data_IF_517908168897
#
_entry.id   IF_517908168897
#
_cell.length_a   1.000
_cell.length_b   1.000
_cell.length_c   1.000
_cell.angle_alpha   90.00
_cell.angle_beta   90.00
_cell.angle_gamma   90.00
#
_symmetry.space_group_name_H-M   'P 1'
#
loop_
_entity.id
_entity.type
_entity.pdbx_description
1 polymer ?
#
# COMPACT_ATOMS: atom_id res chain seq x y z
N UNK A 1 9.42 6.69 -21.11
CA UNK A 1 8.60 7.37 -21.20
C UNK A 1 6.99 6.77 -22.06
N UNK A 2 6.00 6.52 -21.37
CA UNK A 2 4.70 5.91 -21.98
C UNK A 2 4.63 4.79 -20.84
N UNK A 3 4.62 4.29 -19.91
CA UNK A 3 3.93 3.52 -19.46
C UNK A 3 3.11 4.12 -18.46
N UNK A 4 1.74 3.23 -18.25
CA UNK A 4 0.84 3.89 -16.87
C UNK A 4 0.95 3.57 -16.06
N UNK A 5 1.19 3.92 -14.89
CA UNK A 5 1.19 3.83 -14.25
C UNK A 5 -0.28 3.69 -12.88
N UNK A 6 -0.75 2.48 -12.53
CA UNK A 6 -2.08 2.20 -11.63
C UNK A 6 -2.21 3.28 -11.16
N UNK A 7 -3.50 4.10 -11.12
CA UNK A 7 -3.92 5.32 -10.46
C UNK A 7 -3.14 4.58 -8.71
N UNK A 8 -3.71 5.61 -7.54
CA UNK A 8 -3.21 5.55 -6.57
C UNK A 8 -2.45 6.42 -6.27
N UNK A 9 -2.05 6.59 -4.50
CA UNK A 9 -1.32 7.42 -4.03
C UNK A 9 -0.33 7.38 -2.42
N UNK A 10 -0.38 7.85 -2.01
CA UNK A 10 0.67 7.35 -0.78
C UNK A 10 0.09 8.42 0.28
N UNK A 11 -0.58 7.77 1.47
CA UNK A 11 -1.34 8.26 2.77
C UNK A 11 -0.44 8.40 3.80
N UNK A 12 -0.32 9.34 4.55
CA UNK A 12 0.31 9.36 6.15
C UNK A 12 -1.02 8.86 6.97
N UNK A 13 -1.91 8.71 7.06
CA UNK A 13 -3.56 8.56 7.73
C UNK A 13 -4.19 7.74 7.32
N UNK A 14 -4.89 6.88 8.22
CA UNK A 14 -5.76 6.00 7.44
C UNK A 14 -6.95 6.67 6.77
N UNK A 15 -7.57 8.33 7.11
CA UNK A 15 -8.28 8.38 6.57
C UNK A 15 -7.98 9.09 5.24
N UNK A 16 -6.75 9.59 5.19
CA UNK A 16 -6.38 10.22 3.75
C UNK A 16 -6.03 8.59 2.82
N UNK A 17 -5.54 7.06 3.52
CA UNK A 17 -5.84 6.32 2.88
C UNK A 17 -7.11 5.84 2.57
N UNK A 18 -8.15 5.61 3.27
CA UNK A 18 -9.86 5.48 2.90
C UNK A 18 -9.83 6.36 1.55
N UNK A 19 -9.61 7.70 1.71
CA UNK A 19 -9.93 9.18 0.36
C UNK A 19 -9.46 8.51 -0.79
N UNK A 20 -8.14 7.73 -0.51
CA UNK A 20 -7.54 7.79 -1.93
C UNK A 20 -7.99 6.17 -2.47
N UNK A 21 -8.56 5.81 -1.62
CA UNK A 21 -9.41 4.53 -1.79
C UNK A 21 -10.76 4.35 -2.18
N UNK A 22 -11.58 5.34 -1.73
CA UNK A 22 -12.32 6.16 -2.39
C UNK A 22 -12.57 6.26 -3.97
N UNK A 23 -11.65 7.43 -4.18
CA UNK A 23 -11.25 8.10 -5.64
C UNK A 23 -10.57 7.14 -6.81
N UNK A 24 -9.92 6.00 -6.60
CA UNK A 24 -9.35 4.96 -7.09
C UNK A 24 -9.90 3.73 -7.00
N UNK A 25 -11.27 3.48 -6.63
CA UNK A 25 -12.08 2.74 -6.46
C UNK A 25 -11.23 1.12 -6.15
N UNK A 26 -12.66 0.41 -5.55
CA UNK A 26 -11.78 -1.15 -4.48
C UNK A 26 -12.69 -2.22 -5.53
N UNK A 27 -11.29 -3.36 -5.40
CA UNK A 27 -10.74 -3.73 -4.32
C UNK A 27 -9.41 -2.80 -4.27
N UNK A 28 -8.94 -2.58 -3.30
CA UNK A 28 -7.49 -1.91 -3.12
C UNK A 28 -6.44 -2.87 -2.68
N UNK A 29 -5.31 -2.61 -2.36
CA UNK A 29 -4.35 -2.97 -1.75
C UNK A 29 -3.40 -1.80 -0.87
N UNK A 30 -3.13 -2.28 0.35
CA UNK A 30 -2.35 -1.37 0.78
C UNK A 30 -0.85 -1.56 1.18
N UNK A 31 0.21 -0.96 0.85
CA UNK A 31 1.35 -1.28 1.12
C UNK A 31 2.40 -0.07 1.57
N UNK A 32 3.44 -0.41 2.88
CA UNK A 32 4.16 0.25 3.71
C UNK A 32 4.92 1.05 2.16
N UNK A 33 5.25 2.40 2.52
CA UNK A 33 5.86 3.26 2.04
C UNK A 33 7.10 3.51 2.93
N UNK A 34 8.57 2.83 3.17
CA UNK A 34 9.57 3.15 3.56
C UNK A 34 11.09 2.89 2.55
N UNK A 35 11.86 3.79 3.08
CA UNK A 35 13.02 3.99 1.99
C UNK A 35 13.67 2.72 2.92
N UNK A 36 13.56 2.57 4.22
CA UNK A 36 14.38 1.59 4.74
C UNK A 36 14.47 0.27 5.21
N UNK A 37 13.25 -0.28 4.97
CA UNK A 37 12.34 -1.25 4.59
C UNK A 37 12.06 -2.10 3.00
N UNK A 38 13.19 -2.43 2.40
CA UNK A 38 13.03 -3.22 0.83
C UNK A 38 11.97 -4.37 0.42
N UNK A 39 12.17 -4.69 1.48
CA UNK A 39 11.38 -6.69 1.81
C UNK A 39 9.94 -6.08 2.49
N UNK A 40 9.53 -5.12 2.43
CA UNK A 40 8.05 -5.09 3.01
C UNK A 40 6.92 -6.01 3.08
N UNK A 41 6.93 -7.37 2.00
CA UNK A 41 6.25 -8.47 2.17
C UNK A 41 6.92 -9.46 3.60
N UNK A 42 7.79 -9.50 3.90
CA UNK A 42 8.61 -10.13 5.37
C UNK A 42 8.35 -9.92 6.62
N UNK A 43 7.36 -8.60 6.87
CA UNK A 43 7.02 -7.80 7.79
C UNK A 43 5.48 -7.87 8.18
N UNK A 44 4.50 -8.34 6.59
CA UNK A 44 3.29 -8.45 6.81
C UNK A 44 2.81 -6.83 6.67
N UNK A 45 3.34 -6.38 5.94
CA UNK A 45 3.20 -4.83 5.58
C UNK A 45 2.64 -4.47 4.39
N UNK A 46 2.11 -5.69 3.99
CA UNK A 46 0.84 -5.59 2.38
C UNK A 46 -0.25 -6.11 2.91
N UNK A 47 -1.26 -5.14 2.76
CA UNK A 47 -2.75 -5.93 3.00
C UNK A 47 -3.48 -6.10 1.20
N UNK A 48 -4.17 -6.73 0.87
CA UNK A 48 -4.66 -7.09 -0.29
C UNK A 48 -5.64 -7.25 0.01
N UNK A 49 -6.90 -6.57 -1.59
CA UNK A 49 -8.01 -7.21 -1.22
C UNK A 49 -9.11 -6.35 -0.35
N UNK A 50 -9.07 -5.10 -0.12
CA UNK A 50 -9.81 -4.37 0.38
C UNK A 50 -10.84 -3.86 0.20
N UNK A 51 -12.01 -4.23 0.27
CA UNK A 51 -13.01 -4.24 -0.46
C UNK A 51 -14.34 -2.29 -0.17
N UNK A 52 -13.17 -1.86 1.02
CA UNK A 52 -14.21 -0.27 1.94
C UNK A 52 -13.39 0.29 2.39
N UNK A 53 -13.85 1.41 2.21
CA UNK A 53 -13.04 2.56 3.43
C UNK A 53 -12.56 2.03 4.49
N UNK A 54 -13.71 1.42 5.86
CA UNK A 54 -13.53 0.95 6.93
C UNK A 54 -12.25 -0.46 7.04
N UNK A 55 -11.78 -1.59 6.26
CA UNK A 55 -11.10 -1.76 5.62
C UNK A 55 -9.63 -1.59 5.08
N UNK A 56 -9.66 -0.55 4.20
CA UNK A 56 -8.24 0.28 4.21
C UNK A 56 -7.67 1.15 5.46
N UNK A 57 -8.91 1.74 6.38
CA UNK A 57 -8.50 1.94 7.71
C UNK A 57 -8.24 0.98 8.70
N UNK A 58 -8.56 0.17 8.68
CA UNK A 58 -7.98 -1.01 9.71
C UNK A 58 -6.79 -1.55 8.94
N UNK A 59 -6.58 -1.67 7.81
CA UNK A 59 -5.22 -1.65 7.32
C UNK A 59 -4.19 -1.21 7.49
N UNK A 60 -4.52 0.60 7.40
CA UNK A 60 -3.39 1.59 7.61
C UNK A 60 -2.56 1.38 8.92
N UNK A 61 -3.79 1.14 10.44
CA UNK A 61 -3.03 0.95 11.40
C UNK A 61 -2.72 -0.35 11.50
N UNK A 62 -2.90 -1.26 11.17
CA UNK A 62 -2.48 -2.30 11.37
C UNK A 62 -0.81 -2.19 10.59
N UNK A 63 -0.73 -1.83 9.90
CA UNK A 63 0.82 -1.80 9.13
C UNK A 63 1.96 -1.01 9.87
N UNK A 64 0.73 0.51 10.41
CA UNK A 64 1.83 1.36 11.30
C UNK A 64 2.06 0.70 12.53
N UNK A 65 1.07 -0.29 13.44
CA UNK A 65 1.45 -0.83 14.90
C UNK A 65 2.77 -2.11 14.47
N UNK A 66 2.99 -2.79 13.06
CA UNK A 66 3.67 -3.49 12.49
C UNK A 66 5.00 -3.56 12.73
N UNK A 67 4.94 -2.09 12.05
CA UNK A 67 6.37 -1.53 11.70
C UNK A 67 7.09 -0.76 12.78
N UNK A 68 5.82 -0.01 13.71
CA UNK A 68 6.09 0.40 15.06
C UNK A 68 7.15 -0.83 15.81
N UNK A 69 6.04 -2.05 16.02
CA UNK A 69 6.63 -2.92 16.94
C UNK A 69 8.41 -3.74 16.54
N UNK A 70 8.12 -4.27 15.07
CA UNK A 70 9.60 -4.44 14.52
C UNK A 70 10.88 -3.44 14.36
N UNK A 71 10.75 -2.42 14.47
CA UNK A 71 11.68 -1.20 13.86
C UNK A 71 11.42 0.29 14.17
N UNK A 72 10.62 0.42 14.91
CA UNK A 72 10.00 1.58 15.69
C UNK A 72 9.58 2.37 14.76
N UNK A 73 8.87 4.08 15.18
CA UNK A 73 8.20 5.03 14.61
C UNK A 73 9.16 5.95 13.65
N UNK A 74 10.62 5.83 12.97
CA UNK A 74 11.22 6.04 12.61
C UNK A 74 10.94 5.38 10.98
N UNK A 75 10.45 4.45 10.83
CA UNK A 75 10.69 3.20 9.54
C UNK A 75 9.61 3.66 8.57
N UNK A 76 8.46 4.40 8.78
CA UNK A 76 7.56 4.46 8.19
C UNK A 76 7.14 6.14 7.34
N UNK A 77 7.04 6.41 5.93
CA UNK A 77 6.73 7.09 5.30
C UNK A 77 5.05 7.34 4.75
N UNK A 78 4.91 6.09 5.08
CA UNK A 78 3.29 6.27 4.87
C UNK A 78 2.46 5.19 3.64
N UNK A 79 1.36 4.71 3.62
CA UNK A 79 0.93 3.65 3.20
C UNK A 79 0.74 4.06 1.74
N UNK A 80 1.09 3.43 0.74
CA UNK A 80 0.70 3.38 -0.53
C UNK A 80 -0.63 2.66 -0.62
N UNK A 81 -1.50 3.21 -1.37
CA UNK A 81 -2.96 2.65 -1.74
C UNK A 81 -2.88 2.84 -3.31
N UNK A 82 -3.68 1.40 -3.76
CA UNK A 82 -3.41 1.27 -5.16
C UNK A 82 -4.41 -0.11 -5.48
N UNK A 83 -5.15 0.27 -6.68
CA UNK A 83 -6.69 -0.52 -7.04
C UNK A 83 -5.70 -1.74 -7.47
N UNK A 84 -6.58 -2.83 -6.71
CA UNK A 84 -5.94 -4.16 -7.20
C UNK A 84 -6.39 -4.61 -8.66
N UNK A 85 -5.61 -5.12 -9.33
CA UNK A 85 -5.83 -4.94 -10.90
C UNK A 85 -5.39 -6.79 -10.98
N UNK A 86 -7.01 -7.13 -11.49
CA UNK A 86 -7.08 -8.58 -11.99
C UNK A 86 -6.33 -8.50 -13.37
N UNK A 87 -5.67 -9.70 -13.70
CA UNK A 87 -4.76 -9.81 -15.05
C UNK A 87 -4.36 -11.18 -15.22
N UNK A 88 -4.36 -11.46 -16.45
CA UNK A 88 -4.32 -13.56 -16.68
C UNK A 88 -2.59 -13.62 -16.49
N UNK A 89 -1.94 -11.93 -16.71
CA UNK A 89 -0.34 -12.15 -17.19
C UNK A 89 0.26 -11.33 -15.92
N UNK A 90 1.33 -11.93 -15.49
CA UNK A 90 2.06 -10.94 -14.71
C UNK A 90 3.50 -10.66 -15.28
N UNK A 91 3.88 -9.59 -15.33
CA UNK A 91 5.57 -9.48 -15.88
C UNK A 91 6.51 -8.46 -15.12
N UNK A 92 7.44 -9.08 -15.69
CA UNK A 92 8.81 -8.34 -14.96
C UNK A 92 9.47 -7.94 -15.78
N UNK A 93 10.29 -7.08 -15.66
CA UNK A 93 10.92 -6.17 -16.68
C UNK A 93 12.12 -5.41 -16.04
N UNK A 94 13.38 -6.00 -15.70
CA UNK A 94 14.49 -5.09 -15.32
C UNK A 94 15.41 -4.86 -16.66
N UNK A 95 15.63 -3.80 -16.28
CA UNK A 95 16.74 -2.76 -17.43
C UNK A 95 18.22 -2.45 -16.29
N UNK A 96 19.40 -2.75 -16.87
CA UNK A 96 20.65 -2.41 -16.36
C UNK A 96 21.25 -1.35 -16.96
#
# INVERSE_FOLDING_TARGET
AGLQLAPGGLASSADQAARIADDVGYPVAAKLASREIQHKTDIGAVQLGLDGPDQVRRAFHEIERRVKDERGDVAMEGVLVQPLLSGSAEVMIGVQ
#
